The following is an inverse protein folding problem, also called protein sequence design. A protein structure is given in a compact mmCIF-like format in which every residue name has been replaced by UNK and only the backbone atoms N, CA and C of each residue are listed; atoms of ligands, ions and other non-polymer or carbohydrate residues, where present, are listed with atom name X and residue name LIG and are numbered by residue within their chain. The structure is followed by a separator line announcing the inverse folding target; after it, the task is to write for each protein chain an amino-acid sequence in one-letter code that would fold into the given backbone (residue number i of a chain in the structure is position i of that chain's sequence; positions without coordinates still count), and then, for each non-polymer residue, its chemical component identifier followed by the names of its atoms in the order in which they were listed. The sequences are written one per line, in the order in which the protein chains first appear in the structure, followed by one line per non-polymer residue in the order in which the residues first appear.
data_IF_255159752367
#
_entry.id   IF_255159752367
#
_cell.length_a   1.000
_cell.length_b   1.000
_cell.length_c   1.000
_cell.angle_alpha   90.00
_cell.angle_beta   90.00
_cell.angle_gamma   90.00
#
_symmetry.space_group_name_H-M   'P 1'
#
loop_
_entity.id
_entity.type
_entity.pdbx_description
1 polymer ?
#
# COMPACT_ATOMS: atom_id res chain seq x y z
N UNK A 1 -6.16 8.21 -8.95
CA UNK A 1 -7.18 7.24 -7.74
C UNK A 1 -7.58 6.59 -8.73
N UNK A 2 -7.40 5.05 -8.85
CA UNK A 2 -7.94 4.33 -9.40
C UNK A 2 -8.01 2.50 -8.33
N UNK A 3 -7.60 2.78 -7.04
CA UNK A 3 -8.07 0.99 -6.89
C UNK A 3 -8.42 1.12 -5.51
N UNK A 4 -9.21 2.47 -5.02
CA UNK A 4 -9.44 2.51 -3.55
C UNK A 4 -11.16 3.15 -4.25
N UNK A 5 -12.06 2.30 -3.49
CA UNK A 5 -13.61 2.04 -3.55
C UNK A 5 -13.85 3.41 -2.44
N UNK A 6 -13.18 3.37 -1.01
CA UNK A 6 -13.47 4.10 -0.30
C UNK A 6 -12.42 4.34 0.98
N UNK A 7 -12.12 5.82 1.02
CA UNK A 7 -10.85 6.06 2.16
C UNK A 7 -11.85 6.48 3.21
N UNK A 8 -12.15 6.26 4.60
CA UNK A 8 -12.45 6.31 5.67
C UNK A 8 -11.28 7.32 6.52
N UNK A 9 -11.31 8.17 7.38
CA UNK A 9 -10.59 8.68 8.22
C UNK A 9 -11.15 9.18 9.33
N UNK A 10 -10.16 8.38 10.39
CA UNK A 10 -11.08 8.39 11.81
C UNK A 10 -10.13 8.89 12.59
N UNK A 11 -10.59 10.64 13.32
CA UNK A 11 -9.84 11.35 13.73
C UNK A 11 -9.47 11.25 15.37
N UNK A 12 -8.75 11.61 15.75
CA UNK A 12 -8.64 11.41 17.40
C UNK A 12 -8.40 10.28 17.59
N UNK A 13 -7.78 9.85 18.89
CA UNK A 13 -7.17 8.50 19.26
C UNK A 13 -7.73 6.96 18.97
N UNK A 14 -7.17 6.35 18.40
CA UNK A 14 -8.28 5.04 17.49
C UNK A 14 -7.93 4.26 17.99
N UNK A 15 -7.57 4.02 19.51
CA UNK A 15 -6.74 3.25 20.67
C UNK A 15 -7.44 2.60 21.01
N UNK A 16 -8.14 1.13 20.19
CA UNK A 16 -8.68 0.17 20.81
C UNK A 16 -8.54 -0.96 19.37
N UNK A 17 -9.22 -0.60 18.46
CA UNK A 17 -9.18 -1.21 17.44
C UNK A 17 -7.61 -1.32 16.49
N UNK A 18 -6.90 -0.81 16.13
CA UNK A 18 -6.13 0.09 15.10
C UNK A 18 -4.68 -0.05 15.70
N UNK A 19 -4.07 -0.27 17.00
CA UNK A 19 -3.53 0.15 17.64
C UNK A 19 -3.29 0.94 18.77
N UNK A 20 -2.01 0.50 19.17
CA UNK A 20 -1.70 1.84 20.40
C UNK A 20 -1.02 2.74 19.72
N UNK A 21 -1.08 4.16 20.36
CA UNK A 21 -0.28 5.53 19.80
C UNK A 21 -0.53 6.35 18.56
N UNK A 22 -1.94 5.81 18.12
CA UNK A 22 -2.65 6.63 16.51
C UNK A 22 -2.96 7.67 17.11
N UNK A 23 -2.86 8.96 16.22
CA UNK A 23 -3.57 10.29 16.52
C UNK A 23 -4.58 9.97 15.23
N UNK A 24 -4.43 8.83 14.57
CA UNK A 24 -6.07 9.14 13.78
C UNK A 24 -5.56 8.02 12.82
N UNK A 25 -6.73 7.36 12.48
CA UNK A 25 -6.32 5.97 10.71
C UNK A 25 -7.21 6.62 10.11
N UNK A 26 -6.39 6.31 9.14
CA UNK A 26 -6.72 6.15 7.34
C UNK A 26 -7.27 4.83 6.62
N UNK A 27 -8.25 4.39 6.59
CA UNK A 27 -8.80 3.12 6.25
C UNK A 27 -9.00 2.95 4.53
N UNK A 28 -8.53 1.98 4.16
CA UNK A 28 -8.68 1.95 2.74
C UNK A 28 -9.03 0.52 2.63
N UNK A 29 -10.74 1.04 2.02
CA UNK A 29 -11.32 -0.09 1.16
C UNK A 29 -11.00 -0.35 -0.31
N UNK A 30 -10.48 -1.44 -1.00
CA UNK A 30 -10.09 -1.68 -2.78
C UNK A 30 -11.64 -2.40 -2.91
N UNK A 31 -12.49 -1.81 -3.18
CA UNK A 31 -13.61 -2.34 -4.35
C UNK A 31 -14.22 -4.12 -3.46
N UNK A 32 -15.30 -4.24 -3.36
CA UNK A 32 -15.62 -5.72 -3.44
C UNK A 32 -16.67 -5.63 -4.77
N UNK A 33 -15.84 -6.49 -5.48
CA UNK A 33 -16.86 -6.93 -6.60
C UNK A 33 -17.84 -7.03 -6.98
N UNK A 34 -18.67 -6.48 -7.63
CA UNK A 34 -20.22 -7.30 -7.86
C UNK A 34 -20.05 -8.09 -8.48
N UNK A 35 -21.01 -8.87 -9.10
CA UNK A 35 -21.33 -10.18 -9.70
C UNK A 35 -21.24 -9.95 -11.16
N UNK A 36 -20.76 -11.13 -11.36
CA UNK A 36 -20.46 -10.75 -13.12
C UNK A 36 -19.09 -10.52 -13.69
N UNK A 37 -18.54 -10.14 -14.80
CA UNK A 37 -17.33 -10.28 -14.94
C UNK A 37 -16.85 -8.63 -15.96
N UNK A 38 -16.30 -7.87 -15.27
CA UNK A 38 -15.77 -6.43 -15.78
C UNK A 38 -13.99 -6.40 -16.03
N UNK A 39 -14.05 -5.66 -16.66
CA UNK A 39 -12.77 -5.38 -17.39
C UNK A 39 -12.66 -3.54 -17.81
N UNK A 40 -11.88 -2.86 -17.17
CA UNK A 40 -11.36 -1.46 -17.09
C UNK A 40 -9.96 -1.06 -17.39
N UNK A 41 -10.24 -0.61 -18.54
CA UNK A 41 -8.87 0.01 -18.41
C UNK A 41 -8.67 1.83 -18.59
N UNK A 42 -7.72 2.16 -18.16
CA UNK A 42 -7.51 3.78 -18.32
C UNK A 42 -6.36 3.92 -18.68
N UNK A 43 -6.19 5.02 -19.62
CA UNK A 43 -4.72 5.63 -19.90
C UNK A 43 -5.07 6.88 -19.62
N UNK A 44 -4.16 8.14 -18.68
CA UNK A 44 -3.61 9.33 -18.52
C UNK A 44 -2.45 10.17 -19.29
N UNK A 45 -2.28 10.95 -19.99
CA UNK A 45 -1.82 11.96 -20.31
C UNK A 45 -1.65 12.69 -19.95
N UNK A 46 -0.37 13.56 -19.22
CA UNK A 46 -0.06 14.96 -19.27
C UNK A 46 1.30 15.26 -19.60
N UNK A 47 1.27 16.84 -18.47
CA UNK A 47 2.69 17.82 -18.68
C UNK A 47 4.08 16.76 -18.21
N UNK A 48 5.12 17.14 -18.83
CA UNK A 48 6.31 17.05 -18.17
C UNK A 48 6.25 14.70 -18.53
N UNK A 49 5.92 14.82 -20.40
CA UNK A 49 5.73 13.16 -20.45
C UNK A 49 5.37 11.80 -19.06
N UNK A 50 4.03 12.86 -18.67
CA UNK A 50 3.08 12.08 -17.90
C UNK A 50 2.57 11.55 -18.42
N UNK A 51 2.91 9.77 -18.24
CA UNK A 51 1.94 8.67 -18.32
C UNK A 51 1.25 7.55 -17.44
N UNK A 52 -0.05 7.28 -17.72
CA UNK A 52 -0.35 6.51 -16.70
C UNK A 52 -1.45 5.41 -16.73
N UNK A 53 -0.80 4.31 -17.44
CA UNK A 53 -1.71 3.35 -17.85
C UNK A 53 -2.24 2.64 -16.56
N UNK A 54 -3.87 2.10 -16.71
CA UNK A 54 -4.15 0.95 -15.68
C UNK A 54 -5.26 0.01 -16.57
N UNK A 55 -4.92 -0.99 -15.59
CA UNK A 55 -5.96 -2.33 -16.59
C UNK A 55 -6.24 -3.02 -14.91
N UNK A 56 -8.14 -3.43 -14.88
CA UNK A 56 -8.50 -4.51 -13.80
C UNK A 56 -9.52 -5.15 -14.41
N UNK A 57 -9.01 -6.23 -14.00
CA UNK A 57 -9.98 -7.33 -14.53
C UNK A 57 -10.74 -7.82 -13.24
N UNK A 58 -11.85 -7.96 -13.37
CA UNK A 58 -12.90 -8.67 -11.84
C UNK A 58 -13.63 -9.87 -12.59
N UNK A 59 -14.15 -10.86 -11.92
CA UNK A 59 -14.96 -11.49 -12.08
C UNK A 59 -15.27 -12.10 -10.61
N UNK A 60 -16.90 -12.57 -10.14
CA UNK A 60 -17.35 -13.06 -9.27
C UNK A 60 -18.46 -13.83 -9.93
N UNK A 61 -19.16 -14.66 -8.88
CA UNK A 61 -20.57 -15.65 -8.56
C UNK A 61 -20.69 -15.32 -7.25
N UNK A 62 -21.99 -16.17 -6.76
CA UNK A 62 -22.49 -15.63 -5.36
C UNK A 62 -21.70 -16.12 -4.21
N UNK A 63 -20.73 -17.11 -4.86
CA UNK A 63 -19.32 -17.46 -3.38
C UNK A 63 -18.29 -16.91 -3.66
N UNK A 64 -17.54 -16.98 -4.67
CA UNK A 64 -16.36 -16.27 -5.23
C UNK A 64 -16.30 -15.24 -5.78
N UNK A 65 -15.25 -14.43 -5.83
CA UNK A 65 -14.73 -13.42 -6.22
C UNK A 65 -13.27 -13.27 -6.38
N UNK A 66 -12.77 -13.12 -8.03
CA UNK A 66 -11.72 -12.15 -7.86
C UNK A 66 -11.88 -11.19 -8.85
N UNK A 67 -10.20 -9.92 -8.50
CA UNK A 67 -10.04 -8.84 -8.81
C UNK A 67 -8.28 -9.15 -9.38
N UNK A 68 -7.83 -8.18 -10.18
CA UNK A 68 -6.88 -8.12 -10.46
C UNK A 68 -6.39 -6.61 -11.08
N UNK A 69 -5.46 -5.94 -10.15
CA UNK A 69 -5.22 -4.79 -10.63
C UNK A 69 -4.10 -4.39 -11.03
N UNK A 70 -3.37 -3.58 -12.30
CA UNK A 70 -2.60 -3.38 -12.39
C UNK A 70 -2.15 -2.01 -12.95
N UNK A 71 -1.17 -1.22 -12.49
CA UNK A 71 -1.12 0.26 -13.21
C UNK A 71 0.36 -0.01 -13.25
N UNK A 72 0.76 1.25 -14.05
CA UNK A 72 2.10 1.87 -14.53
C UNK A 72 2.14 3.44 -14.71
N UNK A 73 2.81 3.91 -13.79
CA UNK A 73 3.12 5.95 -14.14
C UNK A 73 4.66 5.68 -14.28
N UNK A 74 4.42 6.39 -15.28
CA UNK A 74 5.42 7.58 -15.56
C UNK A 74 5.91 8.68 -16.18
N UNK A 75 6.69 9.11 -15.32
CA UNK A 75 6.63 10.72 -15.56
C UNK A 75 8.47 11.52 -15.10
N UNK A 76 8.84 12.55 -16.22
CA UNK A 76 10.26 13.26 -15.89
C UNK A 76 10.13 14.36 -15.08
N UNK A 77 8.74 14.52 -14.48
CA UNK A 77 8.88 15.47 -13.47
C UNK A 77 8.98 16.92 -13.60
N UNK A 78 8.42 18.13 -13.04
CA UNK A 78 8.63 19.17 -13.40
C UNK A 78 10.09 19.88 -13.52
N UNK A 79 10.52 19.60 -12.47
CA UNK A 79 11.78 19.85 -11.17
C UNK A 79 13.42 18.74 -12.51
N UNK A 80 14.43 19.69 -12.69
CA UNK A 80 15.73 18.47 -13.20
C UNK A 80 15.26 17.85 -12.00
N UNK A 81 15.99 16.11 -12.46
CA UNK A 81 16.29 15.31 -11.77
C UNK A 81 14.44 14.77 -10.58
N UNK A 82 14.15 14.76 -11.06
CA UNK A 82 12.63 14.26 -10.77
C UNK A 82 11.64 13.33 -11.12
N UNK A 83 12.50 12.63 -12.18
CA UNK A 83 11.40 11.31 -12.91
C UNK A 83 11.19 10.80 -11.46
N UNK A 84 10.03 9.84 -12.30
CA UNK A 84 9.04 8.84 -11.60
C UNK A 84 8.57 7.53 -12.28
N UNK A 85 9.08 6.43 -11.80
CA UNK A 85 8.27 5.27 -12.67
C UNK A 85 7.97 4.45 -11.68
N UNK A 86 7.10 3.70 -11.80
CA UNK A 86 6.12 3.40 -10.46
C UNK A 86 4.82 2.35 -11.29
N UNK A 87 5.34 1.10 -10.77
CA UNK A 87 4.52 -0.10 -11.04
C UNK A 87 3.97 -0.98 -9.83
N UNK A 88 2.27 -1.10 -10.46
CA UNK A 88 1.71 -1.16 -8.68
C UNK A 88 1.06 -2.62 -9.47
N UNK A 89 1.07 -3.76 -9.21
CA UNK A 89 -0.05 -4.65 -8.71
C UNK A 89 -0.87 -4.91 -7.86
N UNK A 90 -1.91 -5.93 -7.75
CA UNK A 90 -2.99 -6.05 -6.86
C UNK A 90 -3.66 -6.80 -7.00
N UNK A 91 -3.86 -8.17 -6.53
CA UNK A 91 -4.77 -9.39 -6.73
C UNK A 91 -5.54 -9.14 -5.11
N UNK A 92 -7.14 -9.39 -5.20
CA UNK A 92 -7.72 -9.70 -4.36
C UNK A 92 -8.67 -10.85 -4.51
N UNK A 93 -8.90 -11.92 -3.62
CA UNK A 93 -9.59 -13.52 -3.73
C UNK A 93 -10.63 -13.08 -2.56
N UNK A 94 -11.66 -14.08 -2.79
CA UNK A 94 -12.99 -14.07 -1.97
C UNK A 94 -13.18 -15.54 -2.25
N UNK A 95 -13.69 -16.09 -0.85
CA UNK A 95 -14.49 -17.37 -0.91
C UNK A 95 -15.78 -17.39 -0.10
N UNK A 96 -16.86 -17.14 -0.04
CA UNK A 96 -17.41 -17.65 0.82
C UNK A 96 -18.30 -18.80 0.81
N UNK A 97 -18.62 -19.63 2.01
CA UNK A 97 -18.97 -21.14 2.31
C UNK A 97 -20.46 -20.92 2.65
N UNK A 98 -20.68 -21.74 2.25
CA UNK A 98 -22.57 -22.38 2.58
C UNK A 98 -22.83 -21.99 4.29
N UNK A 99 -21.88 -22.16 5.02
CA UNK A 99 -22.14 -21.97 6.42
C UNK A 99 -21.88 -20.27 6.86
N UNK A 100 -21.62 -19.38 5.98
CA UNK A 100 -21.56 -17.92 5.87
C UNK A 100 -19.63 -17.51 6.60
N UNK A 101 -19.41 -18.64 6.13
CA UNK A 101 -17.90 -18.03 6.06
C UNK A 101 -17.17 -17.94 5.22
N UNK A 102 -16.22 -17.48 5.25
CA UNK A 102 -15.34 -16.22 4.33
C UNK A 102 -13.82 -16.54 4.66
N UNK A 103 -13.16 -17.05 3.27
CA UNK A 103 -12.07 -16.86 3.03
C UNK A 103 -11.45 -15.57 2.24
N UNK A 104 -10.21 -15.13 2.43
CA UNK A 104 -9.67 -13.83 1.32
C UNK A 104 -8.29 -14.14 1.49
N UNK A 105 -7.85 -13.53 0.16
CA UNK A 105 -6.64 -13.25 -0.80
C UNK A 105 -6.24 -12.23 -0.57
N UNK A 106 -5.62 -11.06 -0.46
CA UNK A 106 -4.54 -10.24 -0.96
C UNK A 106 -3.19 -10.01 -1.44
N UNK A 107 -3.03 -10.11 -2.30
CA UNK A 107 -1.44 -9.80 -2.67
C UNK A 107 -1.38 -7.73 -3.24
N UNK A 108 -0.21 -7.37 -3.06
CA UNK A 108 0.00 -6.32 -3.14
C UNK A 108 1.56 -5.89 -3.61
N UNK A 109 1.60 -5.27 -4.90
CA UNK A 109 3.28 -5.87 -5.47
C UNK A 109 3.63 -4.13 -5.77
N UNK A 110 4.44 -3.26 -5.54
CA UNK A 110 4.94 -2.16 -5.71
C UNK A 110 6.57 -2.17 -6.14
N UNK A 111 7.10 -1.91 -7.52
CA UNK A 111 8.28 -1.36 -7.98
C UNK A 111 7.91 0.01 -8.13
N UNK A 112 8.89 0.69 -7.36
CA UNK A 112 9.17 2.02 -7.78
C UNK A 112 10.54 2.75 -7.78
N UNK A 113 10.75 3.83 -8.82
CA UNK A 113 11.81 4.29 -8.47
C UNK A 113 11.50 6.00 -9.14
N UNK A 114 12.40 6.61 -8.48
CA UNK A 114 12.09 8.02 -8.48
C UNK A 114 13.02 8.86 -7.64
N UNK A 115 13.26 9.83 -8.60
CA UNK A 115 14.35 10.86 -8.42
C UNK A 115 13.96 11.98 -7.31
N UNK A 116 15.50 12.43 -6.37
CA UNK A 116 14.99 13.40 -5.48
C UNK A 116 16.16 14.32 -5.73
N UNK A 117 14.73 15.98 -6.42
CA UNK A 117 15.59 16.95 -6.93
C UNK A 117 15.92 17.53 -5.59
N UNK A 118 15.72 17.31 -4.20
CA UNK A 118 15.99 18.00 -3.10
C UNK A 118 15.32 19.30 -3.30
N UNK A 119 15.18 20.28 -1.73
CA UNK A 119 15.17 21.45 -1.44
C UNK A 119 16.23 22.49 -2.11
N UNK A 120 15.35 23.64 -2.89
CA UNK A 120 16.05 24.58 -3.37
C UNK A 120 15.73 26.01 -2.03
N UNK A 121 16.89 27.41 -2.16
CA UNK A 121 16.35 28.29 -1.52
C UNK A 121 15.45 29.25 -2.35
N UNK A 122 15.24 30.17 -1.52
CA UNK A 122 14.65 31.67 -1.93
C UNK A 122 15.18 31.93 -2.95
N UNK A 123 16.58 32.49 -3.13
CA UNK A 123 17.30 32.96 -4.24
C UNK A 123 17.53 32.06 -5.49
N UNK A 124 17.80 30.99 -4.84
CA UNK A 124 17.86 29.25 -6.12
C UNK A 124 16.12 29.90 -7.22
N UNK A 125 15.30 30.01 -6.38
CA UNK A 125 13.77 29.79 -6.60
C UNK A 125 13.49 30.73 -7.65
N UNK A 126 14.09 32.05 -7.26
CA UNK A 126 13.71 33.24 -8.34
C UNK A 126 14.81 32.84 -9.61
N UNK A 127 15.65 32.20 -9.32
CA UNK A 127 16.98 32.11 -10.77
C UNK A 127 16.40 31.35 -11.42
N UNK A 128 15.76 30.00 -10.78
CA UNK A 128 15.56 29.13 -11.90
C UNK A 128 14.31 28.06 -10.69
N UNK A 129 13.39 27.84 -11.01
CA UNK A 129 12.39 27.08 -9.95
C UNK A 129 12.16 25.80 -10.60
N UNK A 130 12.77 24.96 -11.46
CA UNK A 130 13.12 23.98 -12.03
C UNK A 130 14.58 23.73 -11.47
N UNK A 131 15.18 23.88 -11.18
CA UNK A 131 16.77 23.80 -10.66
C UNK A 131 16.45 22.16 -9.42
N UNK A 132 17.20 21.62 -9.99
CA UNK A 132 17.85 20.59 -8.93
C UNK A 132 18.76 21.16 -7.56
N UNK A 133 19.17 20.77 -6.52
CA UNK A 133 19.49 21.08 -5.66
C UNK A 133 21.15 20.57 -5.82
N UNK A 134 21.94 21.75 -6.05
CA UNK A 134 23.53 21.34 -6.46
C UNK A 134 23.65 19.69 -5.36
N UNK A 135 24.29 18.77 -6.09
CA UNK A 135 24.82 17.78 -6.00
C UNK A 135 23.48 16.53 -6.03
N UNK A 136 22.56 16.60 -6.07
CA UNK A 136 21.12 15.97 -5.88
C UNK A 136 21.10 14.81 -7.46
N UNK A 137 21.21 15.65 -8.39
CA UNK A 137 21.95 14.80 -10.17
C UNK A 137 23.02 14.61 -9.58
N UNK A 138 23.86 14.84 -9.61
CA UNK A 138 25.39 14.35 -9.78
C UNK A 138 25.74 12.96 -8.45
N UNK A 139 24.80 12.69 -7.91
CA UNK A 139 25.22 11.86 -6.99
C UNK A 139 23.68 10.72 -7.21
N UNK A 140 23.03 11.12 -8.19
CA UNK A 140 22.30 10.25 -8.37
C UNK A 140 21.25 10.08 -7.96
N UNK A 141 20.62 11.22 -6.85
CA UNK A 141 20.07 10.86 -5.76
C UNK A 141 18.50 10.72 -5.84
N UNK A 142 17.99 9.48 -5.55
CA UNK A 142 16.67 8.71 -5.66
C UNK A 142 16.69 7.82 -4.97
N UNK A 143 15.24 7.52 -4.91
CA UNK A 143 14.70 6.01 -4.13
C UNK A 143 14.24 4.67 -5.17
N UNK A 144 14.85 3.62 -5.09
CA UNK A 144 14.27 2.08 -5.42
C UNK A 144 14.09 1.36 -4.23
N UNK A 145 12.72 1.10 -4.73
CA UNK A 145 11.84 0.41 -3.70
C UNK A 145 11.04 -0.70 -4.64
N UNK A 146 11.30 -2.07 -4.32
CA UNK A 146 10.35 -2.69 -4.41
C UNK A 146 9.95 -3.43 -3.17
N UNK A 147 8.42 -3.68 -3.06
CA UNK A 147 7.72 -4.58 -2.04
C UNK A 147 6.45 -5.46 -2.70
N UNK A 148 6.86 -5.94 -1.93
CA UNK A 148 5.09 -7.26 -2.11
C UNK A 148 4.87 -7.90 -0.32
N UNK A 149 3.18 -7.56 -0.40
CA UNK A 149 2.70 -7.62 0.86
C UNK A 149 1.67 -8.79 0.24
N UNK A 150 1.14 -9.93 0.97
CA UNK A 150 0.77 -10.56 0.86
C UNK A 150 0.18 -11.23 2.03
N UNK A 151 -1.57 -11.14 2.12
CA UNK A 151 -2.17 -11.49 3.40
C UNK A 151 -3.21 -12.75 2.77
N UNK A 152 -3.73 -13.48 3.86
CA UNK A 152 -4.42 -14.67 4.18
C UNK A 152 -5.38 -14.57 5.58
N UNK A 153 -6.78 -14.14 5.06
CA UNK A 153 -7.77 -14.28 5.76
C UNK A 153 -9.17 -15.29 6.03
N UNK A 154 -9.71 -15.66 6.88
CA UNK A 154 -10.55 -15.94 7.33
C UNK A 154 -11.73 -15.63 8.30
N UNK A 155 -13.11 -15.21 8.01
CA UNK A 155 -14.16 -14.36 8.74
C UNK A 155 -15.31 -15.70 8.53
N UNK A 156 -15.98 -15.60 9.97
CA UNK A 156 -17.39 -16.43 10.30
C UNK A 156 -17.90 -16.07 10.94
N UNK A 157 -19.30 -15.84 10.59
CA UNK A 157 -20.15 -15.22 11.16
C UNK A 157 -21.18 -16.16 11.71
N UNK A 158 -21.39 -16.43 12.78
CA UNK A 158 -22.05 -17.26 13.20
C UNK A 158 -23.58 -17.17 13.39
N UNK A 159 -24.67 -17.59 13.17
CA UNK A 159 -26.55 -17.30 13.17
C UNK A 159 -26.59 -16.51 14.78
N UNK A 160 -25.70 -16.74 15.46
CA UNK A 160 -26.31 -16.00 16.75
C UNK A 160 -24.62 -15.50 17.14
N UNK A 161 -25.22 -14.08 17.09
CA UNK A 161 -24.33 -12.79 17.89
C UNK A 161 -22.32 -12.92 17.75
N UNK A 162 -21.86 -14.34 16.79
CA UNK A 162 -20.52 -13.43 17.18
C UNK A 162 -19.95 -13.96 16.10
N UNK A 163 -18.67 -12.50 15.59
CA UNK A 163 -18.52 -12.82 14.47
C UNK A 163 -16.63 -13.04 14.72
N UNK A 164 -16.30 -14.14 14.23
CA UNK A 164 -14.93 -14.62 14.16
C UNK A 164 -14.16 -14.31 13.20
N UNK A 165 -12.78 -13.66 13.58
CA UNK A 165 -11.50 -13.20 12.40
C UNK A 165 -10.63 -13.41 12.39
N UNK A 166 -9.37 -14.17 11.27
CA UNK A 166 -8.42 -14.34 11.81
C UNK A 166 -7.61 -13.83 10.01
N UNK A 167 -6.62 -13.22 10.37
CA UNK A 167 -5.68 -13.22 9.34
C UNK A 167 -4.28 -12.86 9.47
N UNK A 168 -2.98 -13.47 8.61
CA UNK A 168 -1.80 -13.79 8.76
C UNK A 168 -1.50 -12.68 7.46
N UNK A 169 -0.52 -12.32 7.96
CA UNK A 169 0.16 -11.55 6.69
C UNK A 169 1.88 -11.70 6.45
N UNK A 170 2.19 -11.48 5.19
CA UNK A 170 3.50 -11.53 5.27
C UNK A 170 3.89 -10.73 4.36
N UNK A 171 5.31 -9.83 4.13
CA UNK A 171 5.66 -8.75 3.42
C UNK A 171 7.71 -8.99 2.90
N UNK A 172 7.98 -8.50 1.97
CA UNK A 172 9.36 -8.68 1.94
C UNK A 172 9.35 -7.29 1.28
N UNK A 173 10.59 -6.73 1.08
CA UNK A 173 10.94 -5.50 0.38
C UNK A 173 12.41 -5.03 0.65
N UNK A 174 12.82 -4.74 -0.64
CA UNK A 174 14.08 -3.84 -1.03
C UNK A 174 14.05 -2.49 -1.06
N UNK A 175 15.15 -1.76 -0.40
CA UNK A 175 14.85 0.11 -0.56
C UNK A 175 16.49 0.43 -0.76
N UNK A 176 16.40 0.54 -1.65
CA UNK A 176 17.97 1.76 -1.58
C UNK A 176 17.98 3.45 -1.97
N UNK A 177 18.39 4.28 -1.82
CA UNK A 177 18.61 5.49 -1.20
C UNK A 177 19.91 6.07 -1.42
N UNK A 178 20.02 5.93 -2.64
CA UNK A 178 21.13 7.15 -3.05
C UNK A 178 20.97 8.18 -2.66
N UNK A 179 21.96 9.15 -1.85
CA UNK A 179 21.34 10.70 -1.22
C UNK A 179 22.82 11.39 -1.54
N UNK A 180 23.10 12.59 -1.31
CA UNK A 180 23.73 13.87 -1.43
C UNK A 180 25.34 13.54 -0.77
N UNK A 181 25.29 12.55 0.57
CA UNK A 181 26.16 12.56 1.32
C UNK A 181 26.34 10.99 1.66
N UNK A 182 25.29 10.19 1.39
CA UNK A 182 25.34 9.02 1.53
C UNK A 182 24.17 7.76 1.08
N UNK A 183 24.46 6.74 0.88
CA UNK A 183 24.04 5.47 0.68
C UNK A 183 23.63 4.63 1.49
N UNK A 184 22.27 4.49 1.55
CA UNK A 184 21.46 3.17 2.42
C UNK A 184 20.89 2.25 1.56
N UNK A 185 21.29 1.43 1.78
CA UNK A 185 20.20 0.22 1.27
C UNK A 185 19.40 -0.61 2.29
N UNK A 186 18.38 -0.90 2.15
CA UNK A 186 17.94 -2.08 3.08
C UNK A 186 17.01 -3.04 2.94
N UNK A 187 16.98 -4.35 3.33
CA UNK A 187 16.22 -5.34 3.39
C UNK A 187 15.27 -5.34 4.60
N UNK A 188 14.13 -5.65 4.42
CA UNK A 188 12.91 -5.84 4.92
C UNK A 188 12.15 -7.14 4.80
N UNK A 189 12.43 -7.49 6.03
CA UNK A 189 10.99 -8.82 5.85
C UNK A 189 10.11 -9.39 6.77
N UNK A 190 8.89 -9.28 6.71
CA UNK A 190 8.12 -9.88 8.49
C UNK A 190 7.14 -10.25 8.29
N UNK A 191 6.15 -10.75 8.81
CA UNK A 191 4.95 -11.31 8.90
C UNK A 191 4.30 -10.97 10.48
N UNK A 192 3.06 -11.33 10.86
CA UNK A 192 2.43 -11.51 11.70
C UNK A 192 0.87 -11.88 11.59
N UNK A 193 -0.07 -12.30 12.50
CA UNK A 193 -1.29 -13.39 12.57
C UNK A 193 -1.63 -12.12 13.75
N UNK A 194 -3.00 -12.03 12.80
CA UNK A 194 -3.93 -11.53 13.99
C UNK A 194 -5.06 -12.18 13.95
N UNK A 195 -5.84 -12.31 14.79
CA UNK A 195 -6.90 -12.97 15.19
C UNK A 195 -7.99 -11.89 15.97
N UNK A 196 -9.25 -11.88 16.17
CA UNK A 196 -10.21 -11.45 16.45
C UNK A 196 -11.44 -11.73 16.39
N UNK A 197 -12.25 -11.43 17.88
CA UNK A 197 -13.87 -11.68 17.94
C UNK A 197 -14.82 -11.23 18.61
N UNK A 198 -15.40 -10.56 18.02
CA UNK A 198 -16.85 -9.42 18.30
C UNK A 198 -17.97 -10.26 18.84
N UNK A 199 -18.62 -9.95 19.48
CA UNK A 199 -19.96 -11.01 20.34
C UNK A 199 -20.58 -9.63 20.73
N UNK A 200 -21.86 -9.82 20.06
CA UNK A 200 -23.29 -9.37 20.60
C UNK A 200 -23.98 -9.66 21.50
N UNK A 201 -23.28 -9.42 22.73
CA UNK A 201 -23.62 -10.31 24.26
C UNK A 201 -25.29 -9.62 24.79
N UNK A 202 -25.65 -8.98 24.26
CA UNK A 202 -27.24 -8.40 24.86
C UNK A 202 -27.54 -7.31 23.40
N UNK A 203 -28.76 -6.66 23.31
CA UNK A 203 -28.57 -6.08 22.66
C UNK A 203 -28.25 -4.79 22.88
N UNK A 204 -27.22 -4.17 22.23
CA UNK A 204 -26.32 -2.40 23.03
C UNK A 204 -25.29 -2.84 23.72
N UNK A 205 -25.11 -4.01 23.94
CA UNK A 205 -23.55 -4.36 24.17
C UNK A 205 -22.80 -5.59 23.39
N UNK A 206 -21.50 -4.80 23.02
CA UNK A 206 -20.85 -5.33 22.03
C UNK A 206 -19.32 -5.65 22.75
N UNK A 207 -18.86 -6.77 23.17
CA UNK A 207 -17.64 -7.54 23.19
C UNK A 207 -16.67 -7.77 21.92
N UNK A 208 -15.54 -6.60 22.26
CA UNK A 208 -14.39 -7.31 21.10
C UNK A 208 -12.89 -7.41 21.73
N UNK A 209 -12.56 -8.81 21.36
CA UNK A 209 -11.55 -9.34 21.64
C UNK A 209 -10.49 -9.65 20.67
N UNK A 210 -9.18 -8.85 20.71
CA UNK A 210 -8.50 -9.62 19.72
C UNK A 210 -7.06 -9.63 20.12
N UNK A 211 -6.12 -10.46 19.58
CA UNK A 211 -4.59 -10.61 20.00
C UNK A 211 -3.69 -10.31 18.29
N UNK A 212 -2.39 -9.48 18.58
CA UNK A 212 -1.80 -9.88 17.72
C UNK A 212 -0.13 -10.35 18.08
N UNK A 213 0.43 -10.78 16.36
CA UNK A 213 1.69 -11.41 16.97
C UNK A 213 2.26 -11.08 15.60
N UNK A 214 3.31 -10.13 15.74
CA UNK A 214 4.50 -9.75 14.52
C UNK A 214 5.77 -10.02 15.00
N UNK A 215 6.45 -10.14 13.85
CA UNK A 215 8.01 -10.73 13.47
C UNK A 215 8.64 -9.83 12.64
N UNK A 216 9.66 -8.92 12.27
CA UNK A 216 10.63 -8.32 11.08
C UNK A 216 11.38 -8.55 11.24
N UNK A 217 11.97 -8.30 10.28
CA UNK A 217 13.90 -9.02 10.29
C UNK A 217 14.52 -7.73 9.65
N UNK A 218 14.79 -6.51 9.86
CA UNK A 218 15.45 -5.34 8.86
C UNK A 218 16.75 -5.23 9.03
N UNK A 219 17.01 -5.26 7.64
CA UNK A 219 19.06 -5.25 7.34
C UNK A 219 19.15 -3.83 6.60
N UNK A 220 20.19 -3.45 7.40
CA UNK A 220 20.52 -1.80 6.85
C UNK A 220 21.84 -1.55 6.78
N UNK A 221 22.21 -1.24 5.95
CA UNK A 221 23.62 -0.40 5.68
C UNK A 221 23.76 0.80 5.49
N UNK A 222 24.05 1.78 5.59
CA UNK A 222 24.76 3.17 5.43
C UNK A 222 25.82 3.26 4.93
N UNK A 223 25.84 3.81 3.84
CA UNK A 223 27.51 4.03 3.59
C UNK A 223 27.72 5.36 3.25
N UNK A 224 29.06 5.48 2.56
CA UNK A 224 29.42 6.97 2.04
C UNK A 224 29.13 7.16 0.35
N UNK A 225 27.99 8.11 -0.15
CA UNK A 225 27.68 8.34 -1.70
C UNK A 225 29.24 9.20 -2.20
N UNK A 226 29.98 7.92 -2.54
CA UNK A 226 31.54 8.14 -3.82
C UNK A 226 30.89 8.84 -5.16
N UNK A 227 29.55 8.58 -5.35
CA UNK A 227 29.60 9.34 -6.79
C UNK A 227 29.71 7.87 -7.80
#
# INVERSE_FOLDING_TARGET
MGSIDQVEVLKGPAGSSFGAGTGGVINFTTLNPDAGVGVRASYTGGSWGTHHGRLQASWGNENQRIETRISHLQSQGYRDHSAVQRTVGQVGYQYVTQDQGAWSLHALGTLLDYQIPGGINAEQLADNPRQARPRSADQNSSIDQDRLLVNVGYQSSSKKSLRFQVNGFGYTGNFENPFILDYKVEDNSGGGLRAGAQWAVRPNWDLQLGTELQRSVDIAGNYGNVG
#
